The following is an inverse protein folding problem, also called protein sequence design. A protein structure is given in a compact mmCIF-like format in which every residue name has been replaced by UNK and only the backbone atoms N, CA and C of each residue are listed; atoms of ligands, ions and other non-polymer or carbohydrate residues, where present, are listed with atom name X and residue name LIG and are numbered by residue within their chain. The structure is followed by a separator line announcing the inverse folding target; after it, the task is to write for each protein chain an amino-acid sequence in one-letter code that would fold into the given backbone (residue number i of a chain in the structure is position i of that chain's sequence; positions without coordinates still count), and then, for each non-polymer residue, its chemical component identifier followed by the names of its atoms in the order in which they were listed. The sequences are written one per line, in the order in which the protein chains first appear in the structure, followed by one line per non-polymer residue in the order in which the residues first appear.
data_IF_804120242551
#
_entry.id   IF_804120242551
#
_cell.length_a   1.000
_cell.length_b   1.000
_cell.length_c   1.000
_cell.angle_alpha   90.00
_cell.angle_beta   90.00
_cell.angle_gamma   90.00
#
_symmetry.space_group_name_H-M   'P 1'
#
loop_
_entity.id
_entity.type
_entity.pdbx_description
1 polymer ?
#
# COMPACT_ATOMS: atom_id res chain seq x y z
N UNK A 1 30.42 18.82 6.17
CA UNK A 1 30.71 17.51 5.83
C UNK A 1 30.15 16.63 6.88
N UNK A 2 29.67 16.80 7.88
CA UNK A 2 29.06 15.57 8.77
C UNK A 2 27.62 15.25 7.38
N UNK A 3 27.45 16.19 6.85
CA UNK A 3 25.58 15.31 6.27
C UNK A 3 26.27 14.52 5.17
N UNK A 4 27.63 14.66 4.23
CA UNK A 4 28.03 13.37 3.61
C UNK A 4 28.65 12.18 4.04
N UNK A 5 28.98 12.28 5.14
CA UNK A 5 29.28 11.04 6.33
C UNK A 5 28.00 10.28 6.81
N UNK A 6 27.09 11.25 6.67
CA UNK A 6 25.85 10.37 6.79
C UNK A 6 25.22 9.18 6.04
N UNK A 7 25.22 10.06 4.69
CA UNK A 7 24.17 9.64 3.82
C UNK A 7 25.44 8.37 2.99
N UNK A 8 26.81 8.45 3.61
CA UNK A 8 27.54 7.84 2.88
C UNK A 8 27.81 6.24 3.53
N UNK A 9 27.49 6.17 5.08
CA UNK A 9 26.88 5.27 6.01
C UNK A 9 25.37 4.57 5.93
N UNK A 10 24.89 5.63 5.70
CA UNK A 10 23.60 4.36 5.06
C UNK A 10 23.50 3.92 4.21
N UNK A 11 24.09 4.23 2.94
CA UNK A 11 24.47 3.05 1.94
C UNK A 11 25.08 2.55 2.33
N UNK A 12 26.41 2.49 3.00
CA UNK A 12 27.33 1.33 3.09
C UNK A 12 25.77 0.23 3.96
N UNK A 13 25.30 0.51 4.78
CA UNK A 13 24.08 -0.11 5.76
C UNK A 13 23.18 -0.64 4.48
N UNK A 14 22.67 -0.45 3.75
CA UNK A 14 21.95 -0.87 2.54
C UNK A 14 23.02 -2.05 1.70
N UNK A 15 23.93 -1.84 1.97
CA UNK A 15 25.05 -2.68 0.44
C UNK A 15 25.33 -3.92 1.27
N UNK A 16 25.71 -3.77 2.62
CA UNK A 16 25.74 -5.33 3.48
C UNK A 16 24.75 -5.83 3.87
N UNK A 17 23.51 -5.12 3.85
CA UNK A 17 22.26 -6.01 3.84
C UNK A 17 21.98 -6.66 2.39
N UNK A 18 22.54 -6.15 1.61
CA UNK A 18 21.86 -6.61 0.10
C UNK A 18 22.43 -7.69 -0.17
N UNK A 19 24.12 -8.51 0.33
CA UNK A 19 24.47 -9.52 0.39
C UNK A 19 24.06 -10.90 0.84
N UNK A 20 22.82 -10.54 1.48
CA UNK A 20 21.96 -11.92 2.10
C UNK A 20 20.47 -12.05 1.81
N UNK A 21 19.87 -11.00 1.13
CA UNK A 21 18.73 -11.35 0.19
C UNK A 21 17.85 -10.70 1.47
N UNK A 22 18.15 -9.71 2.50
CA UNK A 22 17.40 -8.79 3.19
C UNK A 22 17.10 -7.34 2.76
N UNK A 23 15.91 -6.95 2.54
CA UNK A 23 15.85 -5.35 2.09
C UNK A 23 14.88 -5.26 3.22
N UNK A 24 15.65 -4.34 3.93
CA UNK A 24 15.67 -3.97 5.24
C UNK A 24 15.61 -2.15 4.76
N UNK A 25 14.36 -1.69 4.90
CA UNK A 25 14.03 -0.29 4.58
C UNK A 25 14.15 0.38 6.35
N UNK A 26 15.80 1.22 6.56
CA UNK A 26 15.74 1.61 7.63
C UNK A 26 15.29 3.37 7.06
N UNK A 27 14.35 3.42 7.90
CA UNK A 27 13.37 4.75 8.27
C UNK A 27 13.87 5.39 9.36
N UNK A 28 15.30 6.33 9.47
CA UNK A 28 15.52 7.10 10.25
C UNK A 28 14.92 8.42 10.25
N UNK A 29 14.00 7.73 11.29
CA UNK A 29 12.96 9.29 11.52
C UNK A 29 13.08 10.16 12.66
N UNK A 30 13.00 10.92 12.94
CA UNK A 30 13.48 11.73 14.37
C UNK A 30 12.49 11.16 15.40
N UNK A 31 11.27 10.51 15.06
CA UNK A 31 10.13 9.55 16.31
C UNK A 31 11.13 8.68 16.65
N UNK A 32 11.84 8.71 18.09
CA UNK A 32 12.59 8.53 18.76
C UNK A 32 12.06 6.98 19.35
N UNK A 33 10.82 6.79 19.15
CA UNK A 33 10.18 5.56 19.70
C UNK A 33 9.36 4.62 18.97
N UNK A 34 9.39 3.42 19.30
CA UNK A 34 9.27 2.00 17.97
C UNK A 34 8.01 2.12 18.17
N UNK A 35 6.79 2.34 18.93
CA UNK A 35 5.51 2.06 19.03
C UNK A 35 5.24 3.27 18.55
N UNK A 36 5.37 4.33 18.54
CA UNK A 36 5.09 5.44 17.62
C UNK A 36 5.66 5.81 16.09
N UNK A 37 6.56 4.77 15.77
CA UNK A 37 6.66 4.55 14.45
C UNK A 37 6.31 3.66 13.44
N UNK A 38 5.80 2.39 14.76
CA UNK A 38 5.11 1.11 13.58
C UNK A 38 3.29 1.89 13.92
N UNK A 39 2.94 2.74 14.46
CA UNK A 39 1.73 3.61 14.66
C UNK A 39 1.38 3.91 13.41
N UNK A 40 2.68 5.10 13.16
CA UNK A 40 2.70 6.10 12.01
C UNK A 40 2.58 5.30 10.13
N UNK A 41 3.53 4.21 10.39
CA UNK A 41 3.14 3.26 9.11
C UNK A 41 2.01 2.50 8.98
N UNK A 42 1.33 2.15 10.66
CA UNK A 42 0.08 1.63 9.90
C UNK A 42 -1.17 2.44 9.74
N UNK A 43 -1.09 3.62 9.85
CA UNK A 43 -1.88 4.89 9.85
C UNK A 43 -1.88 5.18 8.55
N UNK A 44 -0.26 5.27 7.99
CA UNK A 44 -0.06 5.78 6.50
C UNK A 44 -0.74 4.66 5.65
N UNK A 45 -0.61 3.72 5.91
CA UNK A 45 -1.12 2.02 5.33
C UNK A 45 -2.80 2.41 5.31
N UNK A 46 -3.52 2.76 6.49
CA UNK A 46 -4.46 2.87 6.29
C UNK A 46 -4.74 3.67 5.29
N UNK A 47 -4.44 5.00 5.50
CA UNK A 47 -4.46 6.39 5.25
C UNK A 47 -5.21 6.04 3.21
N UNK A 48 -3.56 5.48 2.99
CA UNK A 48 -3.19 5.26 1.26
C UNK A 48 -4.47 3.99 1.06
N UNK A 49 -4.81 3.10 1.58
CA UNK A 49 -6.13 1.90 0.62
C UNK A 49 -7.38 2.67 1.06
N UNK A 50 -7.60 3.78 2.09
CA UNK A 50 -9.12 4.11 2.08
C UNK A 50 -9.05 5.13 0.68
N UNK A 51 -8.26 5.81 0.56
CA UNK A 51 -8.12 6.92 -1.28
C UNK A 51 -7.52 5.97 -2.12
N UNK A 52 -7.18 5.08 -1.53
CA UNK A 52 -7.23 4.07 -3.23
C UNK A 52 -8.40 3.55 -3.34
N UNK A 53 -9.72 2.89 -2.26
CA UNK A 53 -10.59 2.78 -2.28
C UNK A 53 -12.07 3.71 -2.62
N UNK A 54 -11.70 4.73 -2.16
CA UNK A 54 -12.58 5.91 -2.63
C UNK A 54 -12.31 6.54 -4.01
N UNK A 55 -10.95 6.27 -4.73
CA UNK A 55 -10.61 6.81 -6.08
C UNK A 55 -11.31 5.78 -6.76
N UNK A 56 -11.55 4.24 -6.41
CA UNK A 56 -11.98 3.31 -7.55
C UNK A 56 -13.54 4.02 -7.28
N UNK A 57 -14.07 4.10 -6.20
CA UNK A 57 -15.06 3.87 -6.13
C UNK A 57 -15.97 5.13 -7.22
N UNK A 58 -15.12 6.45 -6.78
CA UNK A 58 -15.60 7.20 -7.72
C UNK A 58 -15.37 7.16 -9.33
N UNK A 59 -14.47 6.19 -9.63
CA UNK A 59 -14.45 6.00 -11.05
C UNK A 59 -15.84 4.83 -11.49
N UNK A 60 -15.73 4.12 -10.08
CA UNK A 60 -17.08 2.90 -10.84
C UNK A 60 -18.40 3.67 -10.99
N UNK A 61 -18.30 4.75 -10.09
CA UNK A 61 -19.72 5.77 -10.42
C UNK A 61 -19.96 6.59 -11.37
N UNK A 62 -19.16 7.09 -11.61
CA UNK A 62 -18.83 7.51 -12.88
C UNK A 62 -19.18 6.54 -14.17
N UNK A 63 -18.29 5.89 -14.30
CA UNK A 63 -18.76 4.83 -15.62
C UNK A 63 -19.89 4.06 -15.88
N UNK A 64 -20.36 3.84 -14.28
CA UNK A 64 -22.05 3.23 -14.34
C UNK A 64 -22.70 4.51 -14.78
N UNK A 65 -22.55 5.91 -14.28
CA UNK A 65 -23.41 6.80 -14.70
C UNK A 65 -23.23 7.44 -16.23
N UNK A 66 -22.18 7.30 -16.55
CA UNK A 66 -22.11 7.57 -18.04
C UNK A 66 -21.77 6.72 -19.40
N UNK A 67 -21.38 5.45 -18.64
CA UNK A 67 -21.50 4.60 -19.76
C UNK A 67 -22.57 3.24 -19.86
N UNK A 68 -23.07 3.86 -19.01
CA UNK A 68 -24.23 2.59 -18.79
C UNK A 68 -25.62 3.47 -17.76
N UNK A 69 -26.27 4.10 -18.44
CA UNK A 69 -27.36 4.98 -17.78
C UNK A 69 -28.59 3.47 -17.39
N UNK A 70 -28.61 2.78 -17.64
CA UNK A 70 -29.42 1.61 -17.25
C UNK A 70 -29.68 1.04 -16.26
N UNK A 71 -28.03 0.74 -15.55
CA UNK A 71 -27.73 0.15 -14.69
C UNK A 71 -28.03 1.26 -12.83
N UNK A 72 -28.04 2.77 -13.75
CA UNK A 72 -27.97 3.66 -12.95
C UNK A 72 -29.05 3.58 -11.80
N UNK A 73 -30.36 3.46 -12.33
CA UNK A 73 -31.76 2.71 -11.84
C UNK A 73 -31.71 1.94 -10.84
N UNK A 74 -30.90 0.61 -11.53
CA UNK A 74 -30.92 -0.49 -10.40
C UNK A 74 -29.73 -0.42 -9.22
N UNK A 75 -28.69 0.28 -9.50
CA UNK A 75 -27.42 0.67 -8.69
C UNK A 75 -27.84 1.93 -7.85
N UNK A 76 -28.57 2.95 -8.18
CA UNK A 76 -28.86 3.96 -7.10
C UNK A 76 -30.16 3.34 -5.85
N UNK A 77 -30.49 2.21 -6.40
CA UNK A 77 -31.20 1.37 -5.10
C UNK A 77 -30.35 1.02 -3.98
N UNK A 78 -30.96 1.70 -3.02
CA UNK A 78 -30.15 1.37 -1.16
C UNK A 78 -29.70 0.21 -1.21
N UNK A 79 -30.08 -1.17 -1.75
CA UNK A 79 -29.58 -2.47 -1.73
C UNK A 79 -27.40 -2.24 -2.25
N UNK A 80 -27.80 -1.89 -3.47
CA UNK A 80 -26.46 -1.68 -3.89
C UNK A 80 -25.76 -1.04 -3.51
N UNK A 81 -25.90 -0.04 -2.79
CA UNK A 81 -24.94 0.93 -2.01
C UNK A 81 -24.63 0.26 -0.77
N UNK A 82 -25.00 -0.32 -0.25
CA UNK A 82 -25.37 -1.15 1.34
C UNK A 82 -24.24 -2.12 0.46
N UNK A 83 -24.52 -3.42 -0.43
CA UNK A 83 -23.34 -4.03 -0.85
C UNK A 83 -22.13 -3.90 -1.28
N UNK A 84 -21.71 -2.02 -1.31
CA UNK A 84 -20.85 -1.76 -1.89
C UNK A 84 -19.97 -1.13 -0.58
N UNK A 85 -21.06 -1.03 0.03
CA UNK A 85 -19.93 -0.74 1.22
C UNK A 85 -20.03 -1.74 2.53
N UNK A 86 -20.37 -2.78 2.18
CA UNK A 86 -20.04 -4.34 3.11
C UNK A 86 -18.76 -4.62 2.17
N UNK A 87 -18.89 -4.46 1.04
CA UNK A 87 -17.87 -5.08 0.31
C UNK A 87 -16.30 -4.13 0.29
N UNK A 88 -16.22 -2.93 0.92
CA UNK A 88 -15.21 -2.01 1.10
C UNK A 88 -15.05 -2.36 2.37
N UNK A 89 -15.63 -2.06 3.48
CA UNK A 89 -15.74 -2.82 4.64
C UNK A 89 -14.73 -4.11 5.26
N UNK A 90 -15.06 -5.30 3.99
CA UNK A 90 -14.72 -6.35 3.74
C UNK A 90 -12.89 -6.33 3.66
N UNK A 91 -12.66 -5.33 2.59
CA UNK A 91 -11.43 -5.04 1.65
C UNK A 91 -10.55 -4.34 2.92
N UNK A 92 -11.18 -3.59 3.74
CA UNK A 92 -10.63 -2.42 4.68
C UNK A 92 -10.20 -3.40 6.02
N UNK A 93 -10.87 -4.37 6.15
CA UNK A 93 -10.78 -5.23 7.62
C UNK A 93 -9.78 -6.30 6.67
N UNK A 94 -9.47 -6.63 5.59
CA UNK A 94 -8.76 -7.56 5.15
C UNK A 94 -7.16 -7.17 5.15
N UNK A 95 -7.22 -6.11 4.26
CA UNK A 95 -6.24 -4.77 4.68
C UNK A 95 -5.79 -5.14 6.20
N UNK A 96 -6.16 -4.31 6.71
CA UNK A 96 -5.87 -4.51 8.47
C UNK A 96 -5.61 -5.18 9.08
N UNK A 97 -5.91 -6.52 8.68
CA UNK A 97 -5.39 -8.13 9.26
C UNK A 97 -3.99 -7.69 8.20
N UNK A 98 -4.23 -8.00 7.26
CA UNK A 98 -2.34 -8.06 6.76
C UNK A 98 -1.34 -7.43 6.88
N UNK A 99 -1.73 -5.71 7.04
CA UNK A 99 -0.91 -5.14 7.55
C UNK A 99 -0.51 -5.58 9.10
N UNK A 100 -1.44 -5.53 10.27
CA UNK A 100 -1.10 -5.79 11.49
C UNK A 100 -0.06 -7.04 11.30
N UNK A 101 -0.53 -8.25 10.49
CA UNK A 101 -0.02 -9.37 10.69
C UNK A 101 1.87 -9.55 9.70
N UNK A 102 1.96 -8.59 8.86
CA UNK A 102 3.19 -8.96 8.00
C UNK A 102 3.97 -7.70 8.48
N UNK A 103 3.37 -6.34 9.03
CA UNK A 103 4.20 -5.32 9.40
C UNK A 103 4.85 -5.77 10.92
N UNK A 104 3.83 -6.34 11.74
CA UNK A 104 4.99 -6.76 13.06
C UNK A 104 5.81 -7.69 12.83
N UNK A 105 6.85 -7.18 13.28
CA UNK A 105 8.36 -7.86 13.54
C UNK A 105 7.87 -8.94 14.36
N UNK A 106 8.46 -9.82 13.84
CA UNK A 106 9.04 -11.29 15.12
C UNK A 106 9.95 -10.78 16.01
N UNK A 107 9.81 -11.52 16.92
CA UNK A 107 10.95 -11.38 17.99
C UNK A 107 12.75 -11.52 17.68
N UNK A 108 12.54 -12.63 17.06
CA UNK A 108 13.40 -13.06 16.24
C UNK A 108 14.08 -11.99 14.85
N UNK A 109 13.25 -11.24 14.36
CA UNK A 109 14.07 -10.73 13.56
C UNK A 109 14.47 -9.07 14.10
N UNK A 110 13.90 -8.36 15.21
CA UNK A 110 14.27 -7.63 16.21
C UNK A 110 15.72 -8.02 16.88
N UNK A 111 15.58 -9.37 17.29
CA UNK A 111 17.24 -9.48 18.17
C UNK A 111 18.40 -10.06 16.80
N UNK A 112 17.85 -9.86 15.41
CA UNK A 112 18.95 -10.09 14.87
C UNK A 112 19.54 -8.72 14.43
N UNK A 113 18.18 -7.67 14.33
CA UNK A 113 18.93 -6.42 13.76
C UNK A 113 19.54 -5.55 14.90
N UNK A 114 18.95 -6.14 16.18
CA UNK A 114 19.78 -5.13 17.45
C UNK A 114 20.89 -5.83 16.98
N UNK A 115 21.42 -6.99 16.99
CA UNK A 115 22.82 -8.01 16.93
C UNK A 115 23.83 -7.58 15.90
N UNK A 116 23.35 -6.79 14.41
CA UNK A 116 23.92 -6.96 13.30
C UNK A 116 24.14 -5.73 13.32
N UNK A 117 23.19 -4.01 13.77
CA UNK A 117 23.83 -3.37 13.56
C UNK A 117 24.16 -2.69 14.97
N UNK A 118 25.25 -3.35 15.30
CA UNK A 118 26.02 -2.85 16.84
C UNK A 118 27.37 -1.61 15.47
N UNK A 119 26.84 -0.66 14.61
CA UNK A 119 27.99 0.16 14.16
C UNK A 119 28.77 1.40 15.27
N UNK A 120 29.95 0.80 15.84
CA UNK A 120 30.78 1.59 16.50
C UNK A 120 30.39 3.16 16.28
N UNK A 121 29.48 3.83 17.40
CA UNK A 121 29.21 5.13 17.48
C UNK A 121 27.72 5.56 16.80
N UNK A 122 27.41 4.66 16.63
CA UNK A 122 25.38 4.78 16.06
C UNK A 122 24.83 4.36 17.26
N UNK A 123 23.94 4.93 18.14
CA UNK A 123 23.24 4.01 18.94
C UNK A 123 21.80 3.98 18.50
N UNK A 124 21.92 2.74 17.45
CA UNK A 124 20.72 1.74 16.62
C UNK A 124 19.70 1.29 17.77
N UNK A 125 19.45 1.60 18.74
CA UNK A 125 18.60 0.37 19.91
C UNK A 125 17.62 1.34 19.66
N UNK A 126 17.24 2.47 19.39
CA UNK A 126 16.35 3.53 19.35
C UNK A 126 15.55 3.75 17.55
N UNK A 127 16.30 3.30 16.97
CA UNK A 127 15.81 3.19 15.47
C UNK A 127 14.90 2.28 15.26
N UNK A 128 13.82 2.73 14.44
CA UNK A 128 12.48 2.09 13.85
C UNK A 128 12.49 1.05 12.81
N UNK A 129 13.10 0.03 13.05
CA UNK A 129 13.25 -0.44 11.37
C UNK A 129 12.11 -1.17 10.61
N UNK A 130 11.76 -1.23 9.56
CA UNK A 130 10.84 -1.48 8.88
C UNK A 130 11.63 -2.56 7.47
N UNK A 131 11.52 -3.75 7.62
CA UNK A 131 12.34 -4.97 6.51
C UNK A 131 11.75 -5.92 6.90
N UNK A 132 12.11 -6.44 5.06
CA UNK A 132 11.58 -7.81 4.99
C UNK A 132 13.20 -8.53 4.91
N UNK A 133 13.46 -9.81 5.92
CA UNK A 133 14.45 -10.43 5.64
C UNK A 133 14.10 -11.37 4.84
N UNK A 134 14.20 -11.94 3.64
CA UNK A 134 13.83 -13.56 3.05
C UNK A 134 14.57 -13.90 3.53
N UNK A 135 15.61 -14.15 4.67
CA UNK A 135 16.22 -15.25 5.41
C UNK A 135 16.19 -15.93 6.34
N UNK A 136 14.91 -14.62 7.35
CA UNK A 136 14.30 -14.85 8.81
C UNK A 136 13.25 -14.68 8.99
N UNK A 137 12.78 -13.66 7.80
CA UNK A 137 11.29 -13.40 8.41
C UNK A 137 10.28 -13.62 7.45
N UNK A 138 10.04 -14.74 6.97
CA UNK A 138 9.17 -15.19 5.72
C UNK A 138 9.03 -16.60 6.16
N UNK A 139 7.66 -16.78 6.98
CA UNK A 139 7.00 -18.16 6.96
C UNK A 139 6.35 -17.58 6.08
N UNK A 140 6.26 -19.18 5.27
CA UNK A 140 4.82 -18.88 3.81
C UNK A 140 4.10 -18.01 4.09
N UNK A 141 3.02 -18.12 5.08
CA UNK A 141 2.21 -17.50 5.31
C UNK A 141 2.04 -15.97 4.93
N UNK A 142 3.05 -15.23 6.06
CA UNK A 142 3.73 -13.59 5.88
C UNK A 142 3.74 -13.31 4.51
N UNK A 143 4.59 -14.72 3.57
CA UNK A 143 4.66 -14.11 2.13
C UNK A 143 3.23 -13.93 1.62
N UNK A 144 2.96 -15.09 1.68
CA UNK A 144 1.21 -15.61 1.19
C UNK A 144 0.41 -14.10 1.17
N UNK A 145 0.09 -13.24 2.66
CA UNK A 145 -0.47 -12.21 2.87
C UNK A 145 0.31 -11.17 2.14
N UNK A 146 1.46 -10.89 1.73
CA UNK A 146 1.80 -9.73 0.94
C UNK A 146 1.48 -10.24 -0.59
N UNK A 147 2.31 -10.89 -0.72
CA UNK A 147 1.47 -11.14 -2.26
C UNK A 147 -0.48 -10.93 -2.10
N UNK A 148 -0.90 -11.62 -1.30
CA UNK A 148 -2.35 -11.44 -1.71
C UNK A 148 -2.88 -9.52 -1.88
N UNK A 149 -1.96 -8.65 -1.26
CA UNK A 149 -1.89 -7.30 -0.43
C UNK A 149 -1.41 -6.79 -2.26
N UNK A 150 -0.78 -7.64 -2.60
CA UNK A 150 -0.04 -6.95 -4.06
C UNK A 150 -1.05 -7.02 -5.18
N UNK A 151 -1.28 -8.39 -5.05
CA UNK A 151 -2.32 -8.90 -5.77
C UNK A 151 -3.94 -7.76 -5.81
N UNK A 152 -4.03 -7.71 -4.85
CA UNK A 152 -5.60 -6.93 -3.95
C UNK A 152 -5.22 -5.49 -5.05
N UNK A 153 -3.70 -4.78 -4.54
CA UNK A 153 -3.35 -3.47 -4.80
C UNK A 153 -3.67 -3.14 -6.71
N UNK A 154 -3.31 -4.63 -7.31
CA UNK A 154 -3.08 -4.68 -8.74
C UNK A 154 -4.32 -4.80 -9.18
N UNK A 155 -5.55 -5.37 -9.08
CA UNK A 155 -6.79 -5.71 -9.33
C UNK A 155 -7.25 -4.20 -8.87
N UNK A 156 -7.60 -3.59 -7.95
CA UNK A 156 -7.58 -2.14 -8.05
C UNK A 156 -7.00 -1.30 -8.56
N UNK A 157 -5.71 -1.28 -9.06
CA UNK A 157 -5.36 -0.27 -10.01
C UNK A 157 -6.13 -0.74 -11.28
N UNK A 158 -6.13 -2.20 -11.82
CA UNK A 158 -6.96 -2.64 -12.95
C UNK A 158 -8.40 -1.68 -13.40
N UNK A 159 -9.22 -2.11 -12.35
CA UNK A 159 -9.92 -1.77 -12.66
C UNK A 159 -10.38 -0.28 -12.52
N UNK A 160 -9.29 0.87 -11.63
CA UNK A 160 -9.52 2.22 -12.51
C UNK A 160 -8.57 2.35 -13.39
N UNK A 161 -7.77 1.62 -14.20
CA UNK A 161 -7.61 2.45 -15.47
C UNK A 161 -8.79 1.62 -16.29
N UNK A 162 -9.44 0.40 -16.48
CA UNK A 162 -10.32 -0.16 -17.11
C UNK A 162 -11.62 1.12 -17.00
N UNK A 163 -11.76 1.29 -16.02
CA UNK A 163 -13.12 2.38 -16.27
C UNK A 163 -12.26 3.94 -16.59
N UNK A 164 -11.48 4.19 -16.46
CA UNK A 164 -10.99 5.57 -17.41
C UNK A 164 -10.88 5.68 -18.70
N UNK A 165 -10.39 4.19 -19.34
CA UNK A 165 -10.47 4.13 -20.32
C UNK A 165 -11.80 3.95 -20.90
N UNK A 166 -12.68 3.12 -20.34
CA UNK A 166 -14.20 3.62 -21.13
C UNK A 166 -14.65 4.67 -20.57
N UNK A 167 -14.48 5.28 -20.12
CA UNK A 167 -15.03 6.83 -19.72
C UNK A 167 -14.33 8.00 -20.76
N UNK A 168 -13.19 7.61 -21.39
CA UNK A 168 -12.25 8.43 -22.38
C UNK A 168 -13.35 8.21 -23.52
N UNK A 169 -13.09 6.84 -23.83
CA UNK A 169 -13.74 6.17 -25.01
C UNK A 169 -15.03 6.55 -25.38
N UNK A 170 -16.03 6.79 -24.27
CA UNK A 170 -17.30 7.20 -24.46
C UNK A 170 -17.51 8.78 -24.65
N UNK A 171 -16.34 9.60 -23.94
CA UNK A 171 -16.69 11.32 -24.29
C UNK A 171 -16.18 11.38 -25.72
N UNK A 172 -15.32 10.63 -25.99
CA UNK A 172 -14.53 10.76 -27.56
C UNK A 172 -15.61 10.63 -28.46
N UNK A 173 -16.28 9.38 -28.32
CA UNK A 173 -17.29 9.15 -29.44
C UNK A 173 -18.97 10.00 -29.42
N UNK A 174 -19.13 10.73 -28.26
CA UNK A 174 -19.99 11.28 -27.85
C UNK A 174 -19.92 12.72 -28.84
N UNK A 175 -18.26 13.18 -28.12
CA UNK A 175 -18.00 14.72 -28.98
C UNK A 175 -17.84 14.49 -30.58
N UNK A 176 -17.63 13.32 -30.79
CA UNK A 176 -17.81 13.20 -32.30
C UNK A 176 -19.50 13.50 -33.19
N UNK A 177 -20.32 12.44 -31.93
CA UNK A 177 -21.43 12.38 -32.38
C UNK A 177 -22.12 13.84 -32.81
N UNK A 178 -21.45 15.35 -31.55
CA UNK A 178 -21.95 15.95 -31.60
C UNK A 178 -21.60 17.23 -32.71
N UNK A 179 -20.65 17.07 -33.19
CA UNK A 179 -19.91 17.41 -34.21
C UNK A 179 -20.41 17.20 -35.86
N UNK A 180 -21.12 15.35 -35.80
CA UNK A 180 -21.80 15.32 -36.78
C UNK A 180 -23.23 16.07 -37.15
N UNK A 181 -23.72 16.34 -36.01
CA UNK A 181 -24.95 16.98 -36.29
C UNK A 181 -25.36 18.17 -36.14
N UNK A 182 -23.92 19.32 -36.48
CA UNK A 182 -23.84 20.91 -37.07
C UNK A 182 -23.43 20.76 -38.14
#
# INVERSE_FOLDING_TARGET
MEKFARTSRIQVIQQVISQHSILLLLGTGIVNERSVSFTLILLYGMVFFVSTLSVTNSFIYRYLHLCRNEFVQRVSSKQFILIGCLLNMIILGNVFYVLHVAILPGERFVDFVTKTVIVDGIDMSRAAFFGFSMKYCMESFRLALIIELILLLSLIALVNVFCALKIKSYLKNAKQTSIKVF
#
